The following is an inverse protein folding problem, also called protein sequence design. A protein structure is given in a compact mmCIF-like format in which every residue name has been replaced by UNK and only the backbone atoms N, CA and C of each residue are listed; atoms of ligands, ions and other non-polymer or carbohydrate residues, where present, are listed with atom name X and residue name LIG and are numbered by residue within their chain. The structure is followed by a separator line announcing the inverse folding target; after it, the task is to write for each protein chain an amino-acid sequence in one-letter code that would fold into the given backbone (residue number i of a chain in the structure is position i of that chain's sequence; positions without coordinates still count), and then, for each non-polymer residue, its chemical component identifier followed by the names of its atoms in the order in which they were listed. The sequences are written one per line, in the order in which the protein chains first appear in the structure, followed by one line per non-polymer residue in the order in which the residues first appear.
data_IF_034498667567
#
_entry.id   IF_034498667567
#
_cell.length_a   1.000
_cell.length_b   1.000
_cell.length_c   1.000
_cell.angle_alpha   90.00
_cell.angle_beta   90.00
_cell.angle_gamma   90.00
#
_symmetry.space_group_name_H-M   'P 1'
#
loop_
_entity.id
_entity.type
_entity.pdbx_description
1 polymer ?
#
# COMPACT_ATOMS: atom_id res chain seq x y z
N UNK A 1 -14.05 1.27 -0.45
CA UNK A 1 -14.16 1.12 0.67
C UNK A 1 -13.19 2.08 1.75
N UNK A 2 -13.66 3.11 2.54
CA UNK A 2 -13.09 4.13 3.67
C UNK A 2 -12.94 3.98 4.42
N UNK A 3 -11.87 4.51 5.05
CA UNK A 3 -11.03 4.47 6.23
C UNK A 3 -11.98 5.46 6.97
N UNK A 4 -12.62 4.47 7.88
CA UNK A 4 -13.10 5.76 8.87
C UNK A 4 -12.12 6.37 10.09
N UNK A 5 -12.25 7.33 10.73
CA UNK A 5 -11.38 7.83 12.22
C UNK A 5 -10.89 6.82 12.69
N UNK A 6 -12.47 6.22 13.49
CA UNK A 6 -12.00 5.03 14.03
C UNK A 6 -11.19 3.81 13.51
N UNK A 7 -11.42 3.45 12.06
CA UNK A 7 -10.62 1.89 11.93
C UNK A 7 -9.19 3.06 11.52
N UNK A 8 -8.81 4.00 11.54
CA UNK A 8 -7.24 4.23 11.65
C UNK A 8 -6.78 4.42 12.65
N UNK A 9 -7.51 4.90 13.51
CA UNK A 9 -7.10 4.70 15.20
C UNK A 9 -7.18 3.52 15.77
N UNK A 10 -7.64 2.35 15.19
CA UNK A 10 -7.15 0.94 15.99
C UNK A 10 -6.58 0.71 15.42
N UNK A 11 -5.94 0.71 13.89
CA UNK A 11 -5.12 0.27 12.70
C UNK A 11 -3.56 0.74 13.36
N UNK A 12 -3.52 2.12 13.99
CA UNK A 12 -2.35 2.88 14.42
C UNK A 12 -1.68 2.71 16.16
N UNK A 13 -3.23 2.04 16.79
CA UNK A 13 -2.74 1.41 18.32
C UNK A 13 -2.35 -0.03 17.94
N UNK A 14 -2.85 -0.48 16.80
CA UNK A 14 -2.36 -2.14 17.03
C UNK A 14 -1.60 -2.75 15.98
N UNK A 15 -0.47 -1.71 15.03
CA UNK A 15 0.39 -2.39 14.38
C UNK A 15 1.67 -2.88 14.95
N UNK A 16 2.10 -3.17 15.73
CA UNK A 16 2.31 -4.24 16.86
C UNK A 16 2.33 -5.10 17.70
N UNK A 17 0.57 -5.21 17.47
CA UNK A 17 0.12 -6.40 17.96
C UNK A 17 0.46 -7.82 17.31
N UNK A 18 -0.02 -8.44 18.05
CA UNK A 18 -0.10 -10.07 17.33
C UNK A 18 -1.49 -10.54 16.71
N UNK A 19 -1.89 -10.26 15.40
CA UNK A 19 -3.00 -10.06 14.62
C UNK A 19 -3.53 -11.47 14.82
N UNK A 20 -3.19 -12.48 15.58
CA UNK A 20 -4.06 -13.61 15.82
C UNK A 20 -5.09 -13.38 16.84
N UNK A 21 -3.89 -12.85 17.64
CA UNK A 21 -5.04 -12.25 19.12
C UNK A 21 -5.58 -11.25 18.86
N UNK A 22 -5.76 -10.50 17.73
CA UNK A 22 -6.31 -9.47 17.51
C UNK A 22 -8.11 -10.26 16.85
N UNK A 23 -7.67 -11.12 15.82
CA UNK A 23 -8.78 -12.01 15.10
C UNK A 23 -9.46 -12.93 16.55
N UNK A 24 -9.06 -13.13 17.29
CA UNK A 24 -9.76 -13.74 18.52
C UNK A 24 -10.49 -13.26 19.53
N UNK A 25 -10.03 -11.57 19.79
CA UNK A 25 -11.05 -10.50 20.34
C UNK A 25 -11.56 -9.80 19.35
N UNK A 26 -12.37 -10.43 18.29
CA UNK A 26 -12.92 -9.20 17.53
C UNK A 26 -14.13 -8.94 18.20
N UNK A 27 -14.76 -9.95 18.67
CA UNK A 27 -16.05 -9.76 19.72
C UNK A 27 -15.75 -8.24 20.96
N UNK A 28 -14.47 -8.11 21.20
CA UNK A 28 -14.55 -6.58 22.09
C UNK A 28 -14.61 -5.24 21.21
N UNK A 29 -14.22 -5.45 19.45
CA UNK A 29 -14.32 -4.38 18.81
C UNK A 29 -15.64 -4.04 18.13
N UNK A 30 -17.04 -3.97 18.51
CA UNK A 30 -17.78 -3.98 17.67
C UNK A 30 -17.90 -2.27 16.63
N UNK A 31 -18.40 -2.65 15.60
CA UNK A 31 -18.27 -2.11 14.22
C UNK A 31 -17.28 -1.97 14.08
N UNK A 32 -15.90 -2.41 14.01
CA UNK A 32 -14.60 -2.56 13.58
C UNK A 32 -15.09 -4.11 12.76
N UNK A 33 -14.47 -3.73 11.36
CA UNK A 33 -13.91 -5.16 10.54
C UNK A 33 -12.72 -5.37 10.57
N UNK A 34 -12.66 -6.08 11.68
CA UNK A 34 -11.23 -6.84 12.51
C UNK A 34 -10.38 -7.70 10.61
N UNK A 35 -10.90 -8.08 10.19
CA UNK A 35 -10.05 -8.87 8.86
C UNK A 35 -9.59 -7.88 8.35
N UNK A 36 -10.63 -7.42 7.65
CA UNK A 36 -9.62 -5.71 7.20
C UNK A 36 -8.39 -4.85 7.90
N UNK A 37 -9.12 -4.72 9.16
CA UNK A 37 -8.05 -3.98 9.78
C UNK A 37 -6.78 -4.37 10.11
N UNK A 38 -7.03 -6.08 10.12
CA UNK A 38 -5.48 -7.21 10.08
C UNK A 38 -4.80 -7.11 8.68
N UNK A 39 -5.47 -7.19 7.74
CA UNK A 39 -4.91 -7.14 6.75
C UNK A 39 -4.27 -6.02 6.59
N UNK A 40 -4.85 -4.48 6.42
CA UNK A 40 -4.16 -3.25 6.72
C UNK A 40 -3.13 -3.18 7.60
N UNK A 41 -3.02 -3.68 9.04
CA UNK A 41 -1.56 -3.69 9.91
C UNK A 41 -0.89 -4.44 9.12
N UNK A 42 -1.19 -6.17 8.21
CA UNK A 42 0.12 -6.79 8.20
C UNK A 42 1.15 -6.12 7.03
N UNK A 43 -0.08 -5.30 6.24
CA UNK A 43 0.37 -4.86 4.57
C UNK A 43 1.23 -3.60 5.21
N UNK A 44 0.90 -2.81 6.40
CA UNK A 44 1.82 -1.78 6.86
C UNK A 44 2.89 -2.08 7.33
N UNK A 45 3.31 -3.30 8.06
CA UNK A 45 4.14 -4.04 8.49
C UNK A 45 4.89 -4.08 7.20
N UNK A 46 5.32 -4.71 6.31
CA UNK A 46 5.88 -5.29 5.17
C UNK A 46 6.18 -3.62 4.51
N UNK A 47 5.50 -2.62 4.44
CA UNK A 47 6.13 -1.89 3.93
C UNK A 47 6.92 -0.61 5.01
N UNK A 48 7.00 -1.09 6.35
CA UNK A 48 7.31 -0.20 7.20
C UNK A 48 8.96 0.55 6.48
N UNK A 49 10.02 0.03 6.43
CA UNK A 49 11.39 -0.04 5.74
C UNK A 49 11.41 -0.18 4.39
N UNK A 50 10.77 -0.87 3.42
CA UNK A 50 10.59 -1.14 2.12
C UNK A 50 9.84 0.59 1.73
N UNK A 51 8.84 1.26 2.01
CA UNK A 51 8.47 2.55 1.49
C UNK A 51 7.99 3.46 2.73
N UNK A 52 9.19 3.92 3.31
CA UNK A 52 8.94 4.60 4.50
C UNK A 52 8.09 5.67 4.32
N UNK A 53 7.85 6.66 3.26
CA UNK A 53 7.21 8.01 2.81
C UNK A 53 6.01 7.02 3.07
N UNK A 54 5.43 6.38 2.12
CA UNK A 54 3.83 5.75 2.37
C UNK A 54 3.53 5.29 3.63
N UNK A 55 4.39 4.60 4.38
CA UNK A 55 4.09 4.14 5.67
C UNK A 55 3.15 5.01 6.87
N UNK A 56 3.84 6.23 6.52
CA UNK A 56 3.56 7.52 7.21
C UNK A 56 2.33 7.88 7.02
N UNK A 57 1.42 7.61 5.33
CA UNK A 57 0.51 8.03 4.94
C UNK A 57 -1.01 7.00 5.75
N UNK A 58 -1.63 7.89 6.60
CA UNK A 58 -2.28 6.92 7.20
C UNK A 58 -4.13 6.39 6.34
N UNK A 59 -4.07 7.40 4.88
CA UNK A 59 -4.86 7.51 4.29
C UNK A 59 -5.30 6.40 3.63
N UNK A 60 -3.72 5.93 3.27
CA UNK A 60 -3.83 4.59 2.25
C UNK A 60 -4.18 3.50 2.72
N UNK A 61 -5.23 2.86 1.63
CA UNK A 61 -5.28 1.67 1.86
C UNK A 61 -4.45 0.73 0.80
N UNK A 62 -4.18 -0.22 1.48
CA UNK A 62 -3.42 -1.60 0.51
C UNK A 62 -4.55 -2.74 0.00
N UNK A 63 -4.51 -2.96 -1.06
CA UNK A 63 -5.70 -3.68 -1.44
C UNK A 63 -5.10 -5.60 -1.17
N UNK A 64 -4.36 -5.58 -0.82
CA UNK A 64 -3.76 -7.24 -0.65
C UNK A 64 -2.42 -7.14 -0.47
N UNK A 65 -2.11 -7.72 0.51
CA UNK A 65 -0.80 -8.13 1.53
C UNK A 65 0.23 -9.15 0.57
N UNK A 66 -0.29 -9.45 -0.78
CA UNK A 66 0.91 -10.17 -1.44
C UNK A 66 1.24 -8.68 -2.94
N UNK A 67 0.23 -7.64 -2.69
CA UNK A 67 0.67 -6.44 -3.50
C UNK A 67 2.16 -5.87 -2.58
N UNK A 68 1.82 -5.59 -1.20
CA UNK A 68 2.88 -4.90 -0.60
C UNK A 68 4.25 -5.65 -0.79
N UNK A 69 3.93 -7.30 -0.58
CA UNK A 69 5.12 -8.16 -0.34
C UNK A 69 5.92 -7.89 -2.00
N UNK A 70 5.14 -7.78 -2.73
CA UNK A 70 6.15 -7.84 -4.25
C UNK A 70 6.06 -6.28 -4.99
N UNK A 71 5.62 -5.42 -3.87
CA UNK A 71 6.28 -4.19 -4.85
C UNK A 71 7.37 -3.56 -4.46
N UNK A 72 8.17 -2.91 -5.31
CA UNK A 72 9.41 -2.49 -5.28
C UNK A 72 9.11 -1.82 -4.13
N UNK A 73 10.44 -1.56 -3.90
CA UNK A 73 10.97 -0.94 -2.72
C UNK A 73 11.10 1.08 -2.96
N UNK A 74 11.08 1.75 -2.01
CA UNK A 74 11.22 3.42 -2.82
C UNK A 74 12.63 3.27 -3.38
N UNK A 75 14.03 2.82 -2.71
CA UNK A 75 14.84 2.67 -3.13
C UNK A 75 15.05 2.49 -4.64
N UNK A 76 14.60 1.07 -5.28
CA UNK A 76 14.55 0.18 -6.52
C UNK A 76 13.40 0.76 -7.60
N UNK A 77 12.66 1.67 -6.95
CA UNK A 77 11.59 2.75 -7.47
C UNK A 77 12.38 4.04 -8.63
N UNK A 78 13.47 4.42 -7.00
CA UNK A 78 13.69 5.63 -7.41
C UNK A 78 15.07 5.00 -8.86
N UNK A 79 15.64 4.45 -8.15
CA UNK A 79 16.67 3.48 -9.58
C UNK A 79 16.18 3.27 -10.61
N UNK A 80 15.12 2.46 -10.69
CA UNK A 80 14.38 2.75 -12.05
C UNK A 80 13.95 3.88 -12.85
N UNK A 81 13.76 4.61 -11.86
CA UNK A 81 13.72 6.41 -12.17
C UNK A 81 14.84 7.00 -13.26
N UNK A 82 15.54 6.58 -12.74
CA UNK A 82 17.18 6.91 -13.01
C UNK A 82 17.24 6.81 -14.66
N UNK A 83 16.47 5.18 -14.59
CA UNK A 83 16.67 4.48 -15.77
C UNK A 83 16.22 5.04 -17.20
N UNK A 84 15.11 6.01 -16.63
CA UNK A 84 13.94 6.60 -17.80
C UNK A 84 14.69 7.50 -18.85
N UNK A 85 13.76 7.07 -20.15
CA UNK A 85 14.34 8.03 -21.12
C UNK A 85 12.93 8.82 -22.12
N UNK A 86 13.31 9.83 -22.62
CA UNK A 86 11.86 10.15 -22.88
C UNK A 86 10.88 10.59 -22.41
N UNK A 87 9.74 10.84 -22.58
CA UNK A 87 8.54 11.65 -22.00
C UNK A 87 7.52 11.66 -21.75
N UNK A 88 7.06 10.15 -22.33
CA UNK A 88 6.12 8.87 -21.75
C UNK A 88 6.95 8.07 -21.57
N UNK A 89 5.90 7.13 -20.70
CA UNK A 89 7.01 5.91 -20.24
C UNK A 89 5.37 5.06 -19.87
N UNK A 90 5.09 3.70 -19.99
CA UNK A 90 4.53 3.17 -20.02
C UNK A 90 4.79 1.64 -18.69
N UNK A 91 4.01 1.66 -17.60
CA UNK A 91 4.22 0.95 -16.93
C UNK A 91 3.24 -0.45 -16.74
N UNK A 92 3.55 -1.67 -17.18
CA UNK A 92 2.84 -2.67 -17.88
C UNK A 92 2.47 -3.79 -16.78
N UNK A 93 3.17 -3.50 -15.69
CA UNK A 93 2.58 -3.81 -14.41
C UNK A 93 2.69 -2.79 -13.14
N UNK A 94 1.84 -2.37 -13.24
CA UNK A 94 1.14 -0.96 -12.22
C UNK A 94 1.42 -1.78 -10.89
N UNK A 95 0.56 -2.80 -10.28
CA UNK A 95 0.06 -3.11 -8.84
C UNK A 95 -0.37 -2.04 -8.05
N UNK A 96 0.56 -1.71 -7.01
CA UNK A 96 0.40 -0.54 -6.18
C UNK A 96 0.64 0.64 -6.86
N UNK A 97 1.88 0.70 -8.01
CA UNK A 97 1.77 1.73 -8.76
C UNK A 97 3.22 2.76 -7.87
N UNK A 98 3.71 2.20 -7.31
CA UNK A 98 5.02 2.36 -6.87
C UNK A 98 5.93 2.87 -7.70
N UNK A 99 6.19 2.13 -8.80
CA UNK A 99 7.10 2.33 -9.95
C UNK A 99 6.12 3.66 -10.83
N UNK A 100 5.02 3.77 -10.72
CA UNK A 100 4.03 4.48 -11.50
C UNK A 100 4.57 5.55 -11.08
N UNK A 101 4.40 6.28 -9.64
CA UNK A 101 4.26 6.92 -8.59
C UNK A 101 5.49 7.89 -8.97
N UNK A 102 7.11 7.38 -8.50
CA UNK A 102 8.21 7.51 -9.38
C UNK A 102 8.62 8.11 -10.69
N UNK A 103 7.80 7.38 -11.47
CA UNK A 103 8.39 7.40 -12.76
C UNK A 103 7.77 9.11 -13.41
N UNK A 104 6.50 9.16 -12.55
CA UNK A 104 5.77 10.74 -12.91
C UNK A 104 6.77 11.47 -12.10
N UNK A 105 7.14 11.10 -11.75
CA UNK A 105 7.87 12.36 -10.75
C UNK A 105 9.31 12.74 -11.68
N UNK A 106 9.54 12.16 -13.01
CA UNK A 106 9.98 12.71 -14.22
C UNK A 106 9.88 12.89 -15.57
N UNK A 107 8.91 11.57 -15.80
CA UNK A 107 8.27 11.78 -17.27
C UNK A 107 7.13 12.27 -17.08
N UNK A 108 6.75 13.34 -18.13
CA UNK A 108 5.56 14.36 -18.41
C UNK A 108 4.45 12.96 -18.36
N UNK A 109 4.30 11.88 -19.04
CA UNK A 109 3.19 11.36 -19.20
C UNK A 109 3.95 9.75 -18.76
N UNK A 110 3.01 9.31 -17.82
CA UNK A 110 2.53 8.04 -17.75
C UNK A 110 1.68 7.35 -17.72
N UNK A 111 1.82 6.10 -18.79
CA UNK A 111 0.30 5.30 -18.84
C UNK A 111 0.45 3.85 -17.56
N UNK A 112 0.10 3.44 -16.68
CA UNK A 112 -0.42 2.79 -15.68
C UNK A 112 -1.10 1.91 -16.74
N UNK A 113 -1.24 0.45 -16.26
CA UNK A 113 -1.30 -1.02 -16.64
C UNK A 113 -1.40 -1.78 -15.97
N UNK A 114 -2.64 -2.51 -15.25
CA UNK A 114 -2.75 -3.46 -14.33
C UNK A 114 -3.77 -3.94 -15.00
N UNK A 115 -3.51 -5.73 -14.45
CA UNK A 115 -4.50 -6.97 -15.17
C UNK A 115 -5.85 -6.87 -14.11
N UNK A 116 -5.62 -6.40 -12.27
CA UNK A 116 -6.49 -6.35 -11.49
C UNK A 116 -7.44 -4.92 -11.13
N UNK A 117 -8.56 -5.61 -11.40
CA UNK A 117 -9.07 -3.69 -11.40
C UNK A 117 -9.15 -2.99 -10.12
N UNK A 118 -9.47 -4.01 -9.28
CA UNK A 118 -8.93 -3.79 -7.34
C UNK A 118 -7.91 -2.67 -7.82
N UNK A 119 -6.49 -3.04 -8.20
CA UNK A 119 -5.68 -2.33 -8.08
C UNK A 119 -5.82 -0.65 -8.87
N UNK A 120 -6.74 -0.13 -9.66
CA UNK A 120 -7.03 0.54 -10.31
C UNK A 120 -7.84 2.09 -9.78
N UNK A 121 -8.67 1.48 -8.60
CA UNK A 121 -9.00 2.30 -7.82
C UNK A 121 -8.49 3.35 -6.76
#
# INVERSE_FOLDING_TARGET
MQLTAGLKQFIRAHLTDNTDKLLLAASRFPGIDIRFAIDQIIARRQIQHKLPFWYEQDELIYPSRLSTEQCSSEQTALYKQQLLRGNTVCDLTGGLGIDTFYFAQKAGNVIYVERFPEYCT
#
